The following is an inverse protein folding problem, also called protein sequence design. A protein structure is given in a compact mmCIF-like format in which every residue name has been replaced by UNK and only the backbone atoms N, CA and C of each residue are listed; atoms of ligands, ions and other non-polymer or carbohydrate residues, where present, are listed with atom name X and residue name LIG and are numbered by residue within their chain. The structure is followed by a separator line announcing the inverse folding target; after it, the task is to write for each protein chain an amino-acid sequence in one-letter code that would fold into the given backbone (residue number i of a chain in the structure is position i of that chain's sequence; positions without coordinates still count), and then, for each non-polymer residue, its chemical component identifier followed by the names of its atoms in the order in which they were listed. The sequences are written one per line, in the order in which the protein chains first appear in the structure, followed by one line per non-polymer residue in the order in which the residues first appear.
data_IF_095789122520
#
_entry.id   IF_095789122520
#
_cell.length_a   1.000
_cell.length_b   1.000
_cell.length_c   1.000
_cell.angle_alpha   90.00
_cell.angle_beta   90.00
_cell.angle_gamma   90.00
#
_symmetry.space_group_name_H-M   'P 1'
#
loop_
_entity.id
_entity.type
_entity.pdbx_description
1 polymer ?
#
# COMPACT_ATOMS: atom_id res chain seq x y z
N UNK A 1 -8.62 2.57 -5.84
CA UNK A 1 -7.10 3.02 -6.24
C UNK A 1 -7.47 3.97 -6.69
N UNK A 2 -6.87 5.49 -6.47
CA UNK A 2 -6.61 6.09 -7.17
C UNK A 2 -5.19 6.57 -7.97
N UNK A 3 -5.33 6.97 -9.03
CA UNK A 3 -3.71 6.68 -9.46
C UNK A 3 -2.85 7.58 -9.33
N UNK A 4 -3.04 8.63 -8.37
CA UNK A 4 -2.16 9.48 -7.43
C UNK A 4 -1.51 8.49 -6.39
N UNK A 5 -2.61 8.05 -6.05
CA UNK A 5 -1.94 7.10 -4.36
C UNK A 5 -0.67 6.23 -4.82
N UNK A 6 -1.41 5.36 -6.18
CA UNK A 6 -0.70 4.40 -6.81
C UNK A 6 1.18 5.22 -6.89
N UNK A 7 0.85 6.14 -7.67
CA UNK A 7 2.25 6.88 -7.70
C UNK A 7 3.03 7.26 -6.65
N UNK A 8 2.56 7.72 -5.35
CA UNK A 8 2.96 8.31 -4.40
C UNK A 8 3.41 6.86 -3.57
N UNK A 9 2.80 6.11 -3.74
CA UNK A 9 3.53 4.77 -3.21
C UNK A 9 4.84 3.88 -4.14
N UNK A 10 4.44 4.00 -5.04
CA UNK A 10 5.77 3.26 -5.75
C UNK A 10 6.69 4.36 -5.64
N UNK A 11 7.05 5.80 -5.78
CA UNK A 11 7.74 6.58 -5.39
C UNK A 11 8.71 6.48 -4.38
N UNK A 12 7.45 6.14 -3.21
CA UNK A 12 8.12 5.98 -1.55
C UNK A 12 8.97 4.72 -2.03
N UNK A 13 8.57 3.78 -2.52
CA UNK A 13 9.71 2.43 -2.67
C UNK A 13 10.65 2.24 -3.48
N UNK A 14 10.76 3.44 -4.33
CA UNK A 14 12.05 3.66 -5.39
C UNK A 14 12.77 4.46 -4.53
N UNK A 15 12.68 5.48 -3.46
CA UNK A 15 13.43 5.91 -2.59
C UNK A 15 13.80 5.68 -1.57
N UNK A 16 13.03 4.87 -1.30
CA UNK A 16 13.49 3.53 0.14
C UNK A 16 13.59 2.39 -0.39
N UNK A 17 14.24 1.90 -0.86
CA UNK A 17 13.94 0.42 -1.48
C UNK A 17 14.23 -0.67 -0.80
N UNK A 18 15.38 -0.70 0.33
CA UNK A 18 15.55 -1.58 1.42
C UNK A 18 14.91 -1.78 2.45
N UNK A 19 14.41 -1.02 2.81
CA UNK A 19 13.14 -0.90 3.77
C UNK A 19 12.22 -1.97 3.86
N UNK A 20 11.53 -2.44 4.69
CA UNK A 20 10.48 -3.70 5.15
C UNK A 20 9.00 -3.19 4.96
N UNK A 21 9.27 -2.05 5.02
CA UNK A 21 7.71 -1.02 4.25
C UNK A 21 7.82 -1.18 2.65
N UNK A 22 8.84 -0.54 2.06
CA UNK A 22 8.73 -0.53 0.77
C UNK A 22 8.77 -1.87 0.19
N UNK A 23 9.08 -3.30 0.44
CA UNK A 23 9.21 -4.19 0.55
C UNK A 23 7.39 -4.84 0.37
N UNK A 24 7.10 -4.53 1.57
CA UNK A 24 5.47 -4.39 1.46
C UNK A 24 4.95 -4.15 0.54
N UNK A 25 4.51 -2.88 0.75
CA UNK A 25 4.26 -1.72 -0.16
C UNK A 25 4.58 -2.41 -1.59
N UNK A 26 5.65 -2.25 -2.25
CA UNK A 26 5.60 -2.41 -3.62
C UNK A 26 5.19 -4.44 -4.22
N UNK A 27 5.14 -5.00 -3.11
CA UNK A 27 4.40 -6.57 -3.28
C UNK A 27 2.48 -5.85 -3.27
N UNK A 28 2.22 -5.47 -2.54
CA UNK A 28 0.63 -4.53 -2.34
C UNK A 28 -0.15 -4.12 -3.81
N UNK A 29 1.11 -2.95 -4.17
CA UNK A 29 0.61 -1.85 -5.06
C UNK A 29 0.78 -2.91 -6.02
N UNK A 30 1.59 -3.48 -6.06
CA UNK A 30 1.54 -4.63 -7.45
C UNK A 30 0.36 -6.02 -7.66
N UNK A 31 -0.28 -6.11 -6.71
CA UNK A 31 -1.42 -6.91 -6.55
C UNK A 31 -2.45 -6.19 -6.98
N UNK A 32 -2.65 -4.56 -6.82
CA UNK A 32 -3.14 -3.63 -7.36
C UNK A 32 -3.40 -3.12 -8.77
N UNK A 33 -2.40 -3.94 -9.70
CA UNK A 33 -2.58 -4.12 -11.38
C UNK A 33 -3.11 -5.37 -11.55
N UNK A 34 -3.31 -6.69 -10.68
CA UNK A 34 -3.22 -8.01 -10.41
C UNK A 34 -4.55 -8.04 -10.61
N UNK A 35 -5.96 -8.10 -11.24
CA UNK A 35 -7.48 -8.71 -10.91
C UNK A 35 -7.82 -10.21 -10.18
N UNK A 36 -6.62 -10.47 -10.67
CA UNK A 36 -7.18 -12.20 -9.78
C UNK A 36 -5.97 -12.31 -8.57
N UNK A 37 -5.20 -11.34 -8.14
CA UNK A 37 -4.65 -11.01 -7.27
C UNK A 37 -5.42 -11.36 -5.74
N UNK A 38 -5.83 -12.09 -4.83
CA UNK A 38 -6.32 -12.31 -4.04
C UNK A 38 -5.50 -11.76 -2.45
N UNK A 39 -5.54 -10.45 -1.80
CA UNK A 39 -4.72 -10.20 -1.07
C UNK A 39 -5.43 -11.09 0.63
N UNK A 40 -4.80 -11.23 1.60
CA UNK A 40 -4.72 -12.35 2.48
C UNK A 40 -5.06 -11.19 3.67
N UNK A 41 -5.92 -11.79 4.79
CA UNK A 41 -6.17 -11.20 6.00
C UNK A 41 -4.76 -11.11 6.47
N UNK A 42 -3.36 -11.44 6.98
CA UNK A 42 -2.21 -10.86 7.28
C UNK A 42 -1.53 -9.64 6.56
N UNK A 43 -1.80 -9.64 4.71
CA UNK A 43 -1.90 -8.24 4.45
C UNK A 43 -3.18 -7.14 4.42
N UNK A 44 -4.39 -6.98 5.15
CA UNK A 44 -4.75 -6.33 5.66
C UNK A 44 -4.27 -6.32 6.98
N UNK A 45 -4.40 -6.76 8.13
CA UNK A 45 -3.47 -6.28 9.63
C UNK A 45 -2.15 -5.59 9.23
N UNK A 46 -1.06 -6.29 8.53
CA UNK A 46 0.20 -5.74 7.88
C UNK A 46 -0.09 -4.10 7.70
N UNK A 47 -0.82 -3.99 6.38
CA UNK A 47 -1.12 -2.70 5.90
C UNK A 47 -2.14 -1.50 6.73
N UNK A 48 -2.87 -1.98 7.45
CA UNK A 48 -3.61 -1.28 8.82
C UNK A 48 -2.78 -0.70 9.86
N UNK A 49 -1.77 -1.34 10.20
CA UNK A 49 -0.72 -1.29 11.31
C UNK A 49 0.25 -0.18 10.79
N UNK A 50 0.72 -0.32 9.17
CA UNK A 50 1.51 0.56 8.33
C UNK A 50 0.82 2.12 8.28
N UNK A 51 -0.66 1.75 7.90
CA UNK A 51 -1.32 3.20 7.85
C UNK A 51 -0.88 3.90 9.16
N UNK A 52 -1.78 3.60 10.22
CA UNK A 52 -1.58 3.81 12.01
C UNK A 52 -0.04 4.46 12.40
N UNK A 53 1.10 3.95 11.80
CA UNK A 53 2.43 4.20 12.33
C UNK A 53 2.85 5.79 11.11
N UNK A 54 2.28 5.78 10.04
CA UNK A 54 2.81 6.58 9.20
C UNK A 54 2.40 8.14 9.42
N UNK A 55 3.46 8.88 9.46
CA UNK A 55 3.46 10.61 10.02
C UNK A 55 3.23 11.33 8.35
N UNK A 56 3.40 10.79 7.72
CA UNK A 56 3.46 11.65 6.37
C UNK A 56 1.69 11.92 5.74
N UNK A 57 1.10 12.48 5.87
CA UNK A 57 0.06 12.95 5.49
C UNK A 57 -0.69 11.88 4.31
N UNK A 58 0.58 12.79 3.01
CA UNK A 58 -0.21 12.44 2.28
C UNK A 58 -0.07 10.55 1.95
N UNK A 59 1.04 10.11 2.34
CA UNK A 59 1.40 8.97 1.94
C UNK A 59 0.12 8.02 2.59
N UNK A 60 -0.03 8.54 3.78
CA UNK A 60 -1.04 7.67 4.78
C UNK A 60 -2.52 7.69 3.88
N UNK A 61 -2.87 8.59 3.35
CA UNK A 61 -4.00 8.91 2.61
C UNK A 61 -3.86 7.85 1.55
N UNK A 62 -2.85 7.90 0.72
CA UNK A 62 -2.68 6.98 -0.19
C UNK A 62 -2.26 5.41 0.06
N UNK A 63 -2.17 5.13 1.11
CA UNK A 63 -2.41 3.75 2.09
C UNK A 63 -3.47 3.30 2.46
N UNK A 64 -4.26 4.62 2.50
CA UNK A 64 -5.94 4.43 3.16
C UNK A 64 -6.45 3.73 1.57
N UNK A 65 -6.01 4.52 0.80
CA UNK A 65 -6.94 4.36 -0.71
C UNK A 65 -6.31 3.03 -1.72
N UNK A 66 -5.44 2.28 -1.25
CA UNK A 66 -5.00 1.21 -1.27
C UNK A 66 -5.69 -0.13 -0.42
N UNK A 67 -5.75 0.04 0.83
CA UNK A 67 -6.93 -0.92 1.83
C UNK A 67 -7.82 -1.03 1.17
N UNK A 68 -8.59 0.64 1.07
CA UNK A 68 -10.06 0.22 0.63
C UNK A 68 -10.30 -0.50 -0.90
N UNK A 69 -9.19 -0.23 -1.46
CA UNK A 69 -9.03 -0.92 -2.91
C UNK A 69 -8.92 -2.69 -3.30
N UNK A 70 -8.17 -3.09 -2.14
CA UNK A 70 -7.63 -4.20 -1.55
C UNK A 70 -8.35 -5.31 -0.68
N UNK A 71 -8.76 -4.46 0.13
CA UNK A 71 -10.04 -5.16 1.04
C UNK A 71 -11.11 -4.33 1.57
N UNK A 72 -11.80 -2.92 0.42
CA UNK A 72 -13.06 -2.76 0.81
C UNK A 72 -13.97 -3.60 1.10
N UNK A 73 -14.61 -4.16 1.84
CA UNK A 73 -16.07 -4.93 2.36
C UNK A 73 -17.33 -3.87 2.31
#
# INVERSE_FOLDING_TARGET
MKEYSRILIEQYCEKYPKTKKAATLQRLVTMSYDIASQPTDYDAISLEKLIERERNPELREALEDLDDFLFGW
#
